data_IF_282774154937
#
_entry.id   IF_282774154937
#
_cell.length_a   1.000
_cell.length_b   1.000
_cell.length_c   1.000
_cell.angle_alpha   90.00
_cell.angle_beta   90.00
_cell.angle_gamma   90.00
#
_symmetry.space_group_name_H-M   'P 1'
#
loop_
_entity.id
_entity.type
_entity.pdbx_description
1 polymer ?
#
# COMPACT_ATOMS: atom_id res chain seq x y z
N UNK A 1 14.24 21.14 2.33
CA UNK A 1 14.07 19.23 2.66
C UNK A 1 13.57 19.06 1.64
N UNK A 2 13.94 17.67 0.95
CA UNK A 2 13.30 16.63 0.09
C UNK A 2 12.46 15.36 0.62
N UNK A 3 11.33 15.24 0.20
CA UNK A 3 10.40 14.16 1.07
C UNK A 3 10.64 12.80 -0.26
N UNK A 4 10.34 11.58 -0.18
CA UNK A 4 10.78 10.62 -0.96
C UNK A 4 9.82 9.45 -0.50
N UNK A 5 8.88 9.46 -1.20
CA UNK A 5 8.19 7.96 -1.15
C UNK A 5 8.35 6.99 -1.63
N UNK A 6 8.72 5.86 -0.88
CA UNK A 6 8.79 4.52 -1.95
C UNK A 6 7.84 3.93 -2.14
N UNK A 7 7.40 2.90 -2.87
CA UNK A 7 6.78 1.36 -2.90
C UNK A 7 7.97 0.74 -2.31
N UNK A 8 7.24 -0.29 -1.16
CA UNK A 8 7.90 -1.06 -1.18
C UNK A 8 8.11 -2.50 -1.50
N UNK A 9 7.04 -3.39 -2.47
CA UNK A 9 7.46 -4.49 -2.70
C UNK A 9 7.72 -4.48 -4.39
N UNK A 10 8.91 -4.88 -4.44
CA UNK A 10 9.80 -5.21 -5.67
C UNK A 10 10.77 -3.77 -6.18
N UNK A 11 10.36 -2.74 -5.31
CA UNK A 11 10.75 -1.22 -5.64
C UNK A 11 11.94 -1.26 -4.52
N UNK A 12 11.69 -1.57 -3.22
CA UNK A 12 12.71 -1.40 -2.01
C UNK A 12 12.72 -2.65 -1.49
N UNK A 13 12.03 -3.75 -0.75
CA UNK A 13 11.95 -4.71 -1.00
C UNK A 13 11.71 -5.85 -1.66
N UNK A 14 12.61 -6.74 -2.15
CA UNK A 14 12.66 -8.17 -3.16
C UNK A 14 12.68 -9.17 -2.27
N UNK A 15 12.18 -10.42 -2.94
CA UNK A 15 12.15 -12.00 -2.13
C UNK A 15 13.60 -12.70 -2.20
N UNK A 16 14.96 -11.52 -2.16
CA UNK A 16 15.90 -11.59 -1.62
C UNK A 16 16.21 -10.91 -0.82
N UNK A 17 15.70 -10.20 -0.61
CA UNK A 17 15.56 -8.86 0.71
C UNK A 17 15.84 -7.52 0.52
N UNK A 18 16.35 -6.61 0.96
CA UNK A 18 16.77 -5.31 0.30
C UNK A 18 18.02 -5.18 0.03
N UNK A 19 17.85 -4.81 -0.91
CA UNK A 19 19.76 -4.48 -1.75
C UNK A 19 20.57 -3.10 -0.99
N UNK A 20 21.64 -3.85 -0.97
CA UNK A 20 22.49 -3.28 0.06
C UNK A 20 22.63 -1.68 -0.45
N UNK A 21 22.74 -1.69 -1.51
CA UNK A 21 23.20 -0.10 -1.99
C UNK A 21 22.08 0.64 -1.76
N UNK A 22 20.79 0.41 -1.77
CA UNK A 22 19.90 1.16 -1.81
C UNK A 22 19.46 1.96 -0.50
N UNK A 23 20.14 0.58 0.83
CA UNK A 23 20.05 0.91 1.78
C UNK A 23 21.23 2.09 2.21
N UNK A 24 22.24 1.93 1.70
CA UNK A 24 23.59 3.05 1.99
C UNK A 24 22.93 4.22 1.05
N UNK A 25 22.21 4.60 0.17
CA UNK A 25 21.90 5.37 -0.28
C UNK A 25 20.43 6.41 0.40
N UNK A 26 19.49 5.51 0.83
CA UNK A 26 18.21 5.78 1.83
C UNK A 26 19.34 6.79 2.88
N UNK A 27 19.89 6.23 3.39
CA UNK A 27 21.31 6.53 4.58
C UNK A 27 21.73 7.81 4.22
N UNK A 28 22.14 8.13 2.77
CA UNK A 28 23.16 8.99 2.43
C UNK A 28 22.09 10.36 2.19
N UNK A 29 20.87 9.79 1.28
CA UNK A 29 19.42 10.87 1.36
C UNK A 29 19.17 11.49 2.67
N UNK A 30 19.14 10.91 3.85
CA UNK A 30 18.57 10.99 5.18
C UNK A 30 19.92 11.99 5.62
N UNK A 31 21.21 11.51 6.26
CA UNK A 31 22.09 12.47 5.99
C UNK A 31 22.10 13.28 5.80
N UNK A 32 21.44 14.02 4.56
CA UNK A 32 21.56 14.94 3.77
C UNK A 32 20.64 15.76 3.97
N UNK A 33 19.79 15.83 5.59
CA UNK A 33 18.81 16.83 6.14
C UNK A 33 17.30 16.22 5.30
N UNK A 34 17.04 15.01 4.06
CA UNK A 34 15.91 14.81 3.58
C UNK A 34 15.48 13.46 4.28
N UNK A 35 13.78 13.62 3.89
CA UNK A 35 13.01 12.61 4.76
C UNK A 35 12.66 11.24 3.57
N UNK A 36 12.76 10.02 4.09
CA UNK A 36 12.60 8.48 2.98
C UNK A 36 11.39 8.17 4.35
N UNK A 37 10.52 7.55 3.17
CA UNK A 37 9.08 6.83 3.32
C UNK A 37 8.39 5.84 2.66
N UNK A 38 8.10 5.24 3.28
CA UNK A 38 7.25 4.02 2.20
C UNK A 38 6.03 4.28 2.03
N UNK A 39 5.46 4.09 1.01
CA UNK A 39 3.81 4.41 0.47
C UNK A 39 3.68 2.99 -0.22
N UNK A 40 2.47 2.18 0.67
CA UNK A 40 2.12 1.01 0.28
C UNK A 40 1.04 0.59 0.77
N UNK A 41 0.36 -0.88 -0.28
CA UNK A 41 -1.00 -1.06 0.26
C UNK A 41 -1.16 -2.39 1.64
N UNK A 42 0.23 -2.58 1.93
CA UNK A 42 0.57 -3.15 2.72
C UNK A 42 -0.01 -2.63 4.28
N UNK A 43 0.10 -2.97 5.18
CA UNK A 43 -0.09 -3.36 7.34
C UNK A 43 1.11 -2.33 7.48
N UNK A 44 1.14 -1.49 8.32
CA UNK A 44 2.25 -1.11 9.15
C UNK A 44 2.94 -2.13 9.60
N UNK A 45 2.69 -3.54 10.12
CA UNK A 45 3.71 -4.89 10.46
C UNK A 45 3.85 -5.66 8.98
N UNK A 46 3.64 -4.77 7.99
CA UNK A 46 3.58 -6.00 7.18
C UNK A 46 5.13 -5.30 6.21
N UNK A 47 4.99 -3.85 6.71
CA UNK A 47 6.33 -3.18 6.41
C UNK A 47 7.79 -3.25 7.28
N UNK A 48 7.16 -3.43 8.97
CA UNK A 48 8.02 -3.02 10.07
C UNK A 48 8.96 -5.03 10.15
N UNK A 49 7.92 -5.81 10.22
CA UNK A 49 8.43 -7.21 10.43
C UNK A 49 9.55 -7.35 9.23
N UNK A 50 9.36 -7.40 8.15
CA UNK A 50 10.69 -7.66 6.76
C UNK A 50 11.69 -6.53 7.38
N UNK A 51 11.45 -5.53 8.04
CA UNK A 51 12.41 -4.30 8.00
C UNK A 51 13.38 -5.25 9.32
N UNK A 52 12.55 -5.89 10.26
CA UNK A 52 13.58 -5.89 11.33
C UNK A 52 15.04 -5.97 11.39
N UNK A 53 15.82 -6.94 10.74
CA UNK A 53 16.83 -7.61 10.65
C UNK A 53 17.78 -6.66 9.69
N UNK A 54 17.07 -5.41 9.17
CA UNK A 54 18.49 -4.25 8.03
C UNK A 54 18.12 -2.84 8.55
N UNK A 55 19.00 -2.43 8.40
CA UNK A 55 19.67 -0.99 9.32
C UNK A 55 18.84 0.05 7.90
N UNK A 56 17.58 -0.19 8.39
CA UNK A 56 16.57 0.65 7.55
C UNK A 56 15.97 1.48 8.47
N UNK A 57 15.78 2.70 8.79
CA UNK A 57 14.89 3.75 9.16
C UNK A 57 14.08 4.55 8.25
N UNK A 58 12.78 4.70 8.98
CA UNK A 58 11.58 5.55 7.93
C UNK A 58 11.06 6.60 8.66
N UNK A 59 11.62 7.79 7.80
CA UNK A 59 10.77 8.71 8.45
C UNK A 59 9.43 8.97 9.08
N UNK A 60 8.20 8.30 8.02
CA UNK A 60 7.27 7.95 7.49
C UNK A 60 7.07 6.71 7.04
N UNK A 61 5.59 6.55 7.42
CA UNK A 61 4.57 5.42 6.73
C UNK A 61 3.31 5.34 5.87
N UNK A 62 3.16 5.77 4.64
CA UNK A 62 1.89 5.26 3.97
C UNK A 62 1.59 4.16 3.78
N UNK A 63 0.29 3.46 4.69
CA UNK A 63 0.19 2.39 4.46
C UNK A 63 -1.15 2.26 3.94
N UNK A 64 -1.70 0.80 4.03
CA UNK A 64 -3.18 0.28 3.82
C UNK A 64 -3.67 1.45 2.18
N UNK A 65 -3.01 1.93 1.50
CA UNK A 65 -3.12 2.09 0.40
C UNK A 65 -3.57 3.85 0.45
N UNK A 66 -2.72 4.42 1.84
CA UNK A 66 -2.86 6.17 2.18
C UNK A 66 -4.13 6.12 3.00
N UNK A 67 -4.96 5.24 3.38
CA UNK A 67 -6.23 5.31 4.82
C UNK A 67 -5.07 5.28 5.97
N UNK A 68 -3.77 5.07 6.09
CA UNK A 68 -3.21 5.22 7.52
C UNK A 68 -1.64 6.21 7.01
N UNK A 69 -1.85 6.93 7.72
CA UNK A 69 -0.42 7.40 8.01
C UNK A 69 0.17 7.74 9.06
N UNK A 70 1.70 7.10 9.39
CA UNK A 70 2.28 7.08 10.77
C UNK A 70 3.91 7.66 10.72
N UNK A 71 4.40 8.42 11.77
CA UNK A 71 5.47 8.93 11.95
C UNK A 71 6.50 7.52 12.18
N UNK A 72 8.05 8.24 12.08
CA UNK A 72 9.20 7.15 12.17
C UNK A 72 9.34 6.18 13.25
N UNK A 73 8.16 6.47 14.31
CA UNK A 73 8.17 5.80 15.98
C UNK A 73 7.04 4.84 15.45
N UNK A 74 6.05 4.82 14.48
CA UNK A 74 4.93 4.35 14.41
C UNK A 74 3.65 4.88 15.24
N UNK A 75 3.10 6.09 15.48
CA UNK A 75 2.49 6.64 15.97
C UNK A 75 1.77 7.28 15.13
N UNK A 76 0.55 6.93 15.01
CA UNK A 76 -0.66 7.06 13.85
C UNK A 76 -0.79 8.95 13.76
N UNK A 77 -0.37 9.31 12.49
CA UNK A 77 -0.56 10.75 12.48
C UNK A 77 -1.75 11.30 11.85
N UNK A 78 -2.71 10.29 10.89
CA UNK A 78 -3.74 10.28 10.14
C UNK A 78 -4.64 9.06 10.06
N UNK A 79 -5.56 8.66 10.29
CA UNK A 79 -6.71 7.39 9.76
C UNK A 79 -7.88 7.70 9.50
N UNK A 80 -8.44 7.12 8.57
CA UNK A 80 -9.21 7.41 7.50
C UNK A 80 -10.39 5.97 7.95
N UNK A 81 -11.65 6.20 8.39
CA UNK A 81 -12.41 4.80 8.28
C UNK A 81 -13.41 5.00 7.68
N UNK A 82 -14.39 3.90 7.18
CA UNK A 82 -15.23 3.94 6.69
C UNK A 82 -16.42 2.81 7.60
N UNK A 83 -18.10 2.89 7.49
CA UNK A 83 -18.21 1.66 7.97
C UNK A 83 -18.40 0.28 7.61
N UNK A 84 -17.85 -0.70 8.84
CA UNK A 84 -17.72 -1.98 8.19
C UNK A 84 -18.90 -2.45 7.71
N UNK A 85 -19.73 -1.84 7.50
CA UNK A 85 -21.25 -2.50 6.79
C UNK A 85 -20.90 -2.80 5.29
N UNK A 86 -20.44 -1.82 4.74
CA UNK A 86 -20.31 -2.35 3.56
C UNK A 86 -18.78 -3.08 3.05
N UNK A 87 -18.42 -3.63 4.30
CA UNK A 87 -17.39 -5.13 3.85
C UNK A 87 -18.56 -6.06 4.15
N UNK A 88 -19.30 -5.88 4.97
CA UNK A 88 -20.04 -7.21 4.87
C UNK A 88 -20.97 -7.32 3.64
N UNK A 89 -21.47 -6.10 3.11
CA UNK A 89 -22.30 -5.65 1.92
C UNK A 89 -21.77 -6.61 1.38
N UNK A 90 -20.15 -6.01 0.67
CA UNK A 90 -19.19 -6.56 -0.87
C UNK A 90 -19.19 -7.84 -0.67
N UNK A 91 -18.72 -8.04 0.86
CA UNK A 91 -18.65 -10.08 0.89
C UNK A 91 -20.21 -10.43 0.67
N UNK A 92 -21.29 -10.16 1.10
CA UNK A 92 -22.66 -11.33 1.04
C UNK A 92 -22.75 -10.94 -0.46
N UNK A 93 -22.85 -9.58 -0.99
CA UNK A 93 -22.46 -9.57 -3.05
C UNK A 93 -21.99 -10.34 -3.63
N UNK A 94 -20.91 -10.46 -3.43
CA UNK A 94 -19.88 -11.39 -4.44
C UNK A 94 -19.24 -12.17 -3.70
N UNK A 95 -19.41 -12.67 -2.52
CA UNK A 95 -18.93 -14.24 -1.92
C UNK A 95 -17.28 -14.15 -1.92
N UNK A 96 -16.77 -13.00 -2.65
CA UNK A 96 -15.22 -13.45 -2.48
C UNK A 96 -14.14 -13.19 -1.45
N UNK A 97 -13.38 -13.91 -1.54
CA UNK A 97 -12.33 -13.39 -0.56
C UNK A 97 -11.87 -11.74 0.47
N UNK A 98 -11.78 -11.68 1.42
CA UNK A 98 -11.83 -10.74 2.11
C UNK A 98 -10.77 -10.37 2.85
N UNK A 99 -9.96 -9.22 2.92
CA UNK A 99 -8.80 -9.52 3.86
C UNK A 99 -8.93 -7.72 4.32
N UNK A 100 -9.00 -7.34 5.46
CA UNK A 100 -9.05 -5.77 5.94
C UNK A 100 -7.87 -5.48 6.89
N UNK A 101 -7.30 -4.28 7.67
CA UNK A 101 -6.72 -3.84 8.21
C UNK A 101 -7.43 -3.21 9.18
N UNK A 102 -7.13 -3.04 10.75
CA UNK A 102 -8.11 -2.64 11.49
C UNK A 102 -6.54 -2.49 12.25
N UNK A 103 -6.29 -1.05 12.68
CA UNK A 103 -5.28 -0.99 13.39
C UNK A 103 -3.57 -1.58 12.95
N UNK A 104 -2.94 -2.34 13.79
CA UNK A 104 -1.59 -3.07 13.84
C UNK A 104 -2.04 -5.04 13.05
N UNK A 105 -3.57 -5.12 12.99
CA UNK A 105 -4.00 -6.24 12.72
C UNK A 105 -4.64 -6.75 11.43
N UNK A 106 -4.25 -7.55 10.51
CA UNK A 106 -5.04 -7.53 9.61
C UNK A 106 -5.97 -9.13 9.72
N UNK A 107 -7.05 -8.65 9.07
CA UNK A 107 -7.96 -10.31 9.23
C UNK A 107 -8.48 -10.69 8.15
N UNK A 108 -8.24 -11.79 7.82
CA UNK A 108 -8.36 -12.74 6.27
C UNK A 108 -10.16 -13.49 6.67
N UNK A 109 -10.90 -13.23 6.08
CA UNK A 109 -11.89 -13.95 6.07
C UNK A 109 -12.51 -14.83 4.45
N UNK A 110 -12.54 -15.65 4.01
CA UNK A 110 -13.04 -16.56 2.82
C UNK A 110 -14.42 -17.46 2.89
N UNK A 111 -15.33 -16.84 2.44
CA UNK A 111 -16.64 -17.54 2.02
C UNK A 111 -16.48 -19.53 2.48
N UNK A 112 -16.82 -20.55 3.39
CA UNK A 112 -16.53 -21.87 3.40
C UNK A 112 -16.86 -22.68 1.97
N UNK A 113 -17.90 -21.74 1.42
CA UNK A 113 -17.74 -22.75 -0.31
C UNK A 113 -16.87 -22.04 -1.25
N UNK A 114 -16.38 -21.03 -0.78
CA UNK A 114 -15.50 -20.23 -1.63
C UNK A 114 -14.31 -21.58 -2.05
N UNK A 115 -13.73 -21.66 -3.29
CA UNK A 115 -12.52 -22.21 -4.06
C UNK A 115 -11.13 -21.81 -3.57
N UNK A 116 -11.05 -20.74 -3.18
CA UNK A 116 -9.89 -19.99 -2.57
C UNK A 116 -9.18 -20.28 -1.09
N UNK A 117 -10.25 -21.31 -0.71
CA UNK A 117 -9.85 -21.74 0.89
C UNK A 117 -8.23 -21.97 1.03
N UNK A 118 -8.08 -22.43 0.35
CA UNK A 118 -6.68 -23.11 0.12
C UNK A 118 -5.52 -22.09 0.30
N UNK A 119 -5.92 -21.00 -0.50
CA UNK A 119 -4.78 -20.30 -1.01
C UNK A 119 -4.87 -19.18 0.39
N UNK A 120 -6.00 -18.58 0.96
CA UNK A 120 -6.23 -17.60 2.14
C UNK A 120 -5.70 -18.71 3.48
N UNK A 121 -5.42 -19.74 3.16
CA UNK A 121 -4.99 -20.63 4.50
C UNK A 121 -3.63 -20.35 4.22
N UNK A 122 -2.95 -20.92 2.94
CA UNK A 122 -1.35 -20.59 2.96
C UNK A 122 -0.91 -19.18 3.05
N UNK A 123 -1.38 -18.14 2.56
CA UNK A 123 -1.42 -16.50 3.15
C UNK A 123 -1.65 -16.34 4.39
N UNK A 124 -2.44 -16.55 5.66
CA UNK A 124 -1.98 -16.95 6.98
C UNK A 124 -1.16 -17.45 7.17
N UNK A 125 -0.87 -19.04 6.88
CA UNK A 125 0.14 -19.52 7.26
C UNK A 125 1.53 -18.32 7.08
N UNK A 126 1.82 -17.94 5.54
CA UNK A 126 2.98 -17.13 5.51
C UNK A 126 3.13 -16.06 6.35
N UNK A 127 1.75 -15.55 6.75
CA UNK A 127 2.19 -14.14 7.61
C UNK A 127 2.05 -14.20 8.76
N UNK A 128 1.32 -15.55 9.59
CA UNK A 128 2.33 -15.62 11.01
C UNK A 128 3.10 -16.47 10.75
N UNK A 129 4.04 -16.90 10.12
CA UNK A 129 5.28 -17.52 10.12
C UNK A 129 6.47 -16.06 9.56
N UNK A 130 5.90 -15.02 8.84
CA UNK A 130 6.38 -13.35 9.15
C UNK A 130 6.26 -12.94 10.07
N UNK A 131 5.69 -13.69 11.41
CA UNK A 131 5.19 -12.20 12.46
C UNK A 131 4.52 -11.42 12.25
N UNK A 132 3.43 -11.53 11.62
CA UNK A 132 2.60 -10.84 11.45
C UNK A 132 1.51 -10.91 12.11
N UNK A 133 0.99 -10.16 12.51
CA UNK A 133 -0.20 -9.66 13.45
C UNK A 133 -1.56 -10.14 12.69
N UNK A 134 -1.67 -11.27 12.66
CA UNK A 134 -2.73 -11.28 11.55
C UNK A 134 -3.84 -12.43 12.01
N UNK A 135 -5.31 -12.73 11.84
CA UNK A 135 -6.02 -13.27 11.97
C UNK A 135 -7.29 -13.69 10.90
N UNK A 136 -7.72 -14.73 10.87
CA UNK A 136 -8.28 -16.09 10.17
C UNK A 136 -10.09 -15.86 11.19
N UNK A 137 -10.65 -15.00 10.82
CA UNK A 137 -12.13 -15.16 10.65
C UNK A 137 -12.85 -16.31 10.77
N UNK A 138 -13.42 -16.97 11.54
CA UNK A 138 -14.63 -17.97 11.06
C UNK A 138 -16.04 -17.36 10.39
N UNK A 139 -16.49 -16.08 10.68
CA UNK A 139 -17.23 -15.21 10.38
C UNK A 139 -17.01 -13.63 10.46
N UNK A 140 -17.53 -12.67 9.80
CA UNK A 140 -17.27 -11.13 9.14
C UNK A 140 -17.90 -11.02 10.72
N UNK A 141 -19.23 -11.23 11.18
CA UNK A 141 -19.88 -10.86 12.41
C UNK A 141 -19.28 -10.69 13.64
N UNK A 142 -18.13 -11.49 13.62
CA UNK A 142 -17.40 -11.71 14.92
C UNK A 142 -16.09 -10.33 15.44
N UNK A 143 -16.33 -9.53 14.76
CA UNK A 143 -15.25 -8.36 14.55
C UNK A 143 -16.58 -7.21 14.32
N UNK A 144 -15.84 -5.89 14.60
CA UNK A 144 -16.64 -4.61 14.10
C UNK A 144 -15.66 -3.42 14.38
N UNK A 145 -14.27 -3.63 13.62
CA UNK A 145 -13.39 -2.77 13.37
C UNK A 145 -13.77 -1.75 13.01
N UNK A 146 -12.33 -0.76 13.25
CA UNK A 146 -12.56 0.26 12.62
C UNK A 146 -11.47 -0.08 10.95
N UNK A 147 -12.44 0.61 9.98
CA UNK A 147 -11.48 -0.05 8.70
C UNK A 147 -11.18 1.09 7.64
N UNK A 148 -10.06 1.73 7.49
CA UNK A 148 -9.58 2.35 6.86
C UNK A 148 -9.06 1.83 5.10
N UNK A 149 -9.29 0.71 5.27
CA UNK A 149 -9.39 0.12 3.56
C UNK A 149 -9.56 -1.93 3.62
N UNK A 150 -10.20 -2.60 3.11
CA UNK A 150 -10.25 -3.70 2.86
C UNK A 150 -10.10 -4.07 1.29
N UNK A 151 -9.61 -5.63 0.49
CA UNK A 151 -8.89 -5.68 -0.32
C UNK A 151 -10.05 -7.12 -0.82
N UNK A 152 -10.55 -6.92 -1.93
CA UNK A 152 -11.14 -8.07 -2.35
C UNK A 152 -10.22 -9.50 -3.35
N UNK A 153 -10.10 -10.44 -3.07
CA UNK A 153 -9.16 -10.88 -4.00
C UNK A 153 -10.20 -12.26 -4.74
N UNK A 154 -10.03 -11.78 -6.10
CA UNK A 154 -10.84 -13.05 -7.02
C UNK A 154 -10.20 -14.08 -6.98
N UNK A 155 -10.35 -15.14 -8.51
CA UNK A 155 -9.77 -16.06 -8.68
C UNK A 155 -9.06 -15.75 -9.69
N UNK A 156 -8.01 -16.25 -10.06
CA UNK A 156 -7.29 -16.31 -11.23
C UNK A 156 -7.55 -16.18 -12.07
N UNK A 157 -7.47 -15.03 -13.51
CA UNK A 157 -8.09 -14.58 -14.65
C UNK A 157 -9.32 -13.88 -14.74
N UNK A 158 -9.66 -13.32 -13.41
CA UNK A 158 -10.99 -12.74 -13.59
C UNK A 158 -10.58 -11.33 -13.57
N UNK A 159 -10.01 -10.67 -14.26
CA UNK A 159 -9.19 -9.53 -14.42
C UNK A 159 -11.10 -8.56 -14.67
N UNK A 160 -11.93 -9.02 -15.35
CA UNK A 160 -13.16 -8.39 -15.95
C UNK A 160 -13.98 -8.16 -14.91
N UNK A 161 -14.08 -9.00 -14.54
CA UNK A 161 -14.87 -9.28 -13.21
C UNK A 161 -14.29 -8.08 -12.02
N UNK A 162 -13.27 -8.16 -11.72
CA UNK A 162 -12.72 -7.41 -10.57
C UNK A 162 -12.97 -5.74 -11.58
N UNK A 163 -13.11 -5.39 -12.69
CA UNK A 163 -13.52 -4.24 -13.10
C UNK A 163 -14.90 -3.91 -12.67
N UNK A 164 -16.06 -4.96 -13.05
CA UNK A 164 -17.23 -4.72 -12.69
C UNK A 164 -17.09 -5.05 -10.88
N UNK A 165 -16.90 -4.94 -9.98
CA UNK A 165 -16.79 -5.14 -9.39
C UNK A 165 -16.80 -4.30 -8.54
N UNK A 166 -15.57 -3.28 -8.59
CA UNK A 166 -14.85 -1.62 -8.36
C UNK A 166 -15.90 -0.53 -9.02
N UNK A 167 -16.55 -0.84 -10.03
CA UNK A 167 -17.10 -0.14 -10.95
C UNK A 167 -18.68 -0.34 -9.83
N UNK A 168 -19.38 -1.40 -9.44
CA UNK A 168 -20.49 -1.49 -8.34
C UNK A 168 -20.19 -0.84 -7.40
N UNK A 169 -18.74 -1.00 -6.34
CA UNK A 169 -18.88 -0.27 -5.26
C UNK A 169 -18.19 0.85 -5.02
N UNK A 170 -17.73 1.50 -6.41
CA UNK A 170 -17.56 3.10 -6.87
C UNK A 170 -18.63 3.96 -7.23
N UNK A 171 -20.30 3.54 -7.50
CA UNK A 171 -21.23 3.55 -7.74
C UNK A 171 -22.46 4.02 -6.31
N UNK A 172 -22.25 2.23 -5.48
CA UNK A 172 -23.21 2.33 -4.92
C UNK A 172 -22.52 3.15 -3.46
N UNK A 173 -21.43 3.49 -2.99
CA UNK A 173 -20.79 3.74 -2.12
C UNK A 173 -19.82 4.78 -2.59
N UNK A 174 -20.08 5.53 -3.26
CA UNK A 174 -19.49 6.67 -3.84
C UNK A 174 -18.94 7.94 -2.59
N UNK A 175 -20.01 7.85 -1.98
CA UNK A 175 -19.80 9.05 -0.95
C UNK A 175 -18.88 8.73 0.34
N UNK A 176 -18.47 7.11 0.87
CA UNK A 176 -17.72 6.38 1.67
C UNK A 176 -16.32 5.73 1.67
N UNK A 177 -16.38 5.23 -0.04
CA UNK A 177 -14.97 4.63 -0.10
C UNK A 177 -14.67 4.73 -1.99
N UNK A 178 -13.38 4.33 -2.04
CA UNK A 178 -12.83 4.19 -3.87
C UNK A 178 -12.23 3.12 -3.58
N UNK A 179 -13.01 2.24 -4.79
CA UNK A 179 -12.61 0.68 -5.47
C UNK A 179 -11.79 1.36 -6.50
N UNK A 180 -9.98 0.51 -6.12
CA UNK A 180 -9.02 0.30 -7.36
C UNK A 180 -8.86 -1.21 -7.96
N UNK A 181 -8.98 -1.13 -8.99
CA UNK A 181 -7.99 -2.67 -9.92
C UNK A 181 -6.66 -2.78 -9.83
N UNK A 182 -6.27 -3.87 -9.11
CA UNK A 182 -5.28 -4.48 -8.81
C UNK A 182 -4.78 -5.71 -9.57
N UNK A 183 -5.11 -5.78 -10.65
CA UNK A 183 -4.81 -7.33 -11.33
C UNK A 183 -6.20 -7.74 -11.25
N UNK A 184 -6.38 -8.91 -10.07
CA UNK A 184 -7.47 -9.88 -9.96
C UNK A 184 -7.60 -9.41 -8.62
N UNK A 185 -7.01 -7.96 -7.92
CA UNK A 185 -7.76 -7.74 -6.94
C UNK A 185 -8.35 -6.10 -6.75
N UNK A 186 -9.17 -6.26 -6.01
CA UNK A 186 -9.90 -4.92 -5.71
C UNK A 186 -9.08 -4.21 -4.74
N UNK A 187 -8.67 -3.29 -4.18
CA UNK A 187 -8.29 -2.28 -3.26
C UNK A 187 -9.09 -1.44 -3.03
N UNK A 188 -9.97 -1.49 -1.67
CA UNK A 188 -11.02 -0.34 -1.44
C UNK A 188 -10.85 0.46 -0.31
N UNK A 189 -10.28 1.63 -0.27
CA UNK A 189 -10.19 2.97 0.58
C UNK A 189 -11.84 3.46 1.21
N UNK A 190 -11.37 4.57 2.20
CA UNK A 190 -12.34 5.42 2.69
C UNK A 190 -12.16 6.35 1.56
N UNK A 191 -13.08 7.00 1.37
CA UNK A 191 -13.83 7.79 0.38
C UNK A 191 -12.29 9.61 0.52
N UNK A 192 -11.36 9.50 -0.98
CA UNK A 192 -10.47 10.79 -0.69
C UNK A 192 -8.89 9.90 -0.13
N UNK A 193 -9.01 9.00 0.81
CA UNK A 193 -7.86 8.18 0.45
C UNK A 193 -6.61 7.97 -0.88
N UNK A 194 -5.70 7.91 -0.64
CA UNK A 194 -4.91 7.40 -2.10
C UNK A 194 -3.54 7.49 -1.46
N UNK A 195 -2.51 6.81 -2.27
CA UNK A 195 -1.21 6.86 -2.15
C UNK A 195 -1.12 8.18 -1.86
N UNK A 196 -1.47 9.02 -3.56
CA UNK A 196 -0.99 10.50 -3.87
C UNK A 196 -1.53 11.22 -2.95
N UNK A 197 -2.77 11.09 -2.15
CA UNK A 197 -3.01 12.65 -1.27
C UNK A 197 -2.60 11.95 0.47
N UNK A 198 -2.28 10.66 0.56
CA UNK A 198 -1.48 10.88 1.74
C UNK A 198 -0.04 11.40 1.31
N UNK A 199 0.10 11.41 0.16
CA UNK A 199 2.06 11.66 -0.12
C UNK A 199 1.76 13.76 0.21
N UNK A 200 0.35 14.08 -0.36
CA UNK A 200 0.29 15.49 -0.26
C UNK A 200 0.17 15.77 1.36
N UNK A 201 -0.29 14.57 2.20
CA UNK A 201 -0.50 15.26 3.71
C UNK A 201 0.46 15.29 4.02
N UNK A 202 1.42 14.15 4.04
CA UNK A 202 2.81 14.43 4.35
C UNK A 202 3.69 15.53 3.87
N UNK A 203 3.65 16.06 2.88
CA UNK A 203 4.42 17.49 2.52
C UNK A 203 3.45 18.38 3.21
N UNK A 204 2.37 18.17 3.51
CA UNK A 204 2.04 19.65 4.44
C UNK A 204 2.55 19.50 5.82
N UNK A 205 2.63 18.09 6.33
CA UNK A 205 2.83 18.19 7.72
C UNK A 205 4.02 18.48 7.88
N UNK A 206 5.29 17.97 6.49
CA UNK A 206 6.85 18.38 6.97
C UNK A 206 6.74 19.90 6.26
N UNK A 207 6.15 20.48 5.86
CA UNK A 207 6.22 21.93 5.69
C UNK A 207 7.21 21.78 4.16
N UNK A 208 7.04 20.67 3.46
CA UNK A 208 7.70 20.95 2.28
C UNK A 208 7.22 21.69 1.19
N UNK A 209 7.79 22.29 -0.08
CA UNK A 209 7.44 23.32 -0.91
C UNK A 209 7.30 22.11 -2.04
N UNK A 210 6.79 22.40 -3.02
CA UNK A 210 5.70 21.40 -4.33
C UNK A 210 7.29 20.64 -4.97
N UNK A 211 8.13 21.58 -5.10
CA UNK A 211 9.62 21.05 -5.74
C UNK A 211 10.67 20.02 -5.27
N UNK A 212 10.21 19.85 -3.97
CA UNK A 212 10.59 19.03 -2.90
C UNK A 212 10.44 17.63 -2.95
N UNK A 213 8.73 17.16 -3.44
CA UNK A 213 8.24 16.37 -3.10
C UNK A 213 8.74 15.21 -4.24
N UNK A 214 8.90 13.69 -3.70
CA UNK A 214 9.44 13.32 -4.81
C UNK A 214 8.79 11.56 -4.80
N UNK A 215 8.66 10.57 -5.58
CA UNK A 215 7.92 9.46 -5.55
C UNK A 215 8.62 8.50 -6.10
N UNK A 216 8.89 7.20 -5.87
CA UNK A 216 8.83 6.03 -6.57
C UNK A 216 7.97 4.77 -6.56
N UNK A 217 7.60 4.04 -7.49
CA UNK A 217 7.01 3.05 -7.45
C UNK A 217 7.29 2.18 -9.21
N UNK A 218 6.73 1.01 -9.54
CA UNK A 218 7.11 0.01 -10.22
C UNK A 218 5.72 -0.57 -11.13
N UNK A 219 4.61 0.18 -10.31
CA UNK A 219 3.41 -0.88 -10.99
C UNK A 219 1.79 0.24 -11.25
N UNK A 220 1.35 0.08 -11.79
CA UNK A 220 -0.14 0.64 -12.39
C UNK A 220 -0.53 1.69 -11.02
N UNK A 221 -0.78 0.51 -9.49
CA UNK A 221 -1.52 1.01 -8.65
C UNK A 221 -0.37 2.36 -7.88
N UNK A 222 0.97 2.37 -8.53
CA UNK A 222 1.45 3.58 -8.21
C UNK A 222 1.07 5.12 -8.71
N UNK A 223 0.58 4.87 -10.12
CA UNK A 223 0.45 6.39 -10.68
C UNK A 223 -0.09 7.57 -9.96
N UNK A 224 -1.22 7.39 -9.11
CA UNK A 224 -1.16 8.15 -7.75
C UNK A 224 -0.40 8.60 -7.39
N UNK A 225 0.57 8.09 -7.11
CA UNK A 225 1.84 8.37 -6.19
C UNK A 225 2.80 9.26 -6.65
N UNK A 226 3.07 8.66 -8.48
CA UNK A 226 3.87 9.32 -9.26
C UNK A 226 3.31 11.10 -9.57
N UNK A 227 2.38 10.87 -10.11
CA UNK A 227 1.40 11.96 -10.48
C UNK A 227 1.29 13.17 -8.90
N UNK A 228 1.39 12.92 -7.87
CA UNK A 228 1.31 13.68 -6.78
C UNK A 228 3.08 13.81 -6.60
N UNK A 229 3.90 13.63 -7.09
CA UNK A 229 5.07 14.03 -6.82
C UNK A 229 5.73 15.03 -8.03
N UNK A 230 6.26 15.89 -7.59
CA UNK A 230 7.15 16.66 -8.56
C UNK A 230 8.27 15.97 -9.09
N UNK A 231 9.09 15.74 -8.03
CA UNK A 231 10.28 14.32 -8.79
C UNK A 231 9.68 12.97 -8.85
N UNK A 232 8.82 12.35 -10.00
CA UNK A 232 8.66 10.84 -9.80
C UNK A 232 9.68 10.03 -11.11
N UNK A 233 9.77 8.82 -9.86
CA UNK A 233 10.41 7.68 -10.50
C UNK A 233 10.21 6.75 -10.85
N UNK A 234 10.00 5.74 -11.78
CA UNK A 234 10.36 4.37 -12.21
C UNK A 234 11.41 3.76 -12.52
N UNK A 235 10.97 2.32 -12.98
CA UNK A 235 12.16 1.34 -13.32
C UNK A 235 12.03 0.87 -14.45
N UNK A 236 13.19 0.51 -15.21
CA UNK A 236 13.40 0.21 -16.43
C UNK A 236 12.76 -1.37 -16.48
N UNK A 237 12.34 -1.82 -15.76
CA UNK A 237 11.55 -3.13 -15.84
C UNK A 237 10.05 -2.59 -15.15
N UNK A 238 9.76 -1.71 -14.93
CA UNK A 238 8.17 -1.24 -15.01
C UNK A 238 7.63 -1.19 -16.40
N UNK A 239 6.40 -1.37 -16.19
CA UNK A 239 5.58 -2.00 -17.82
C UNK A 239 5.41 -0.55 -18.00
N UNK A 240 5.95 -0.26 -19.78
CA UNK A 240 5.82 0.29 -20.44
C UNK A 240 5.00 1.27 -20.32
N UNK A 241 3.75 1.49 -19.84
CA UNK A 241 2.82 2.76 -19.16
C UNK A 241 3.09 3.40 -18.73
N UNK A 242 3.55 2.44 -17.43
CA UNK A 242 4.31 3.26 -16.30
C UNK A 242 5.25 4.17 -16.33
N UNK A 243 6.31 3.53 -16.95
CA UNK A 243 7.46 4.26 -17.27
C UNK A 243 7.07 5.67 -18.42
N UNK A 244 5.86 5.70 -18.85
CA UNK A 244 5.31 7.01 -19.83
C UNK A 244 5.25 8.02 -19.05
N UNK A 245 4.74 7.66 -17.78
CA UNK A 245 3.87 8.32 -16.56
C UNK A 245 4.83 9.16 -15.46
N UNK A 246 6.16 8.46 -15.23
CA UNK A 246 7.22 9.04 -14.31
C UNK A 246 7.80 10.00 -15.53
N UNK A 247 8.80 10.60 -14.55
CA UNK A 247 9.51 11.74 -14.80
C UNK A 247 11.13 11.31 -15.50
N UNK A 248 11.04 10.31 -14.15
CA UNK A 248 12.76 9.52 -14.69
C UNK A 248 12.45 7.80 -15.02
N UNK A 249 12.72 7.67 -15.61
CA UNK A 249 13.01 6.02 -15.56
C UNK A 249 14.61 5.64 -14.93
N UNK A 250 14.89 4.36 -13.32
CA UNK A 250 16.25 4.22 -13.63
C UNK A 250 16.29 2.92 -13.24
N UNK A 251 17.24 2.56 -12.80
CA UNK A 251 17.35 1.24 -12.94
C UNK A 251 17.61 0.45 -11.41
N UNK A 252 17.43 1.77 -10.18
CA UNK A 252 17.38 0.91 -8.88
C UNK A 252 16.91 2.87 -8.15
N UNK A 253 16.55 1.98 -6.74
CA UNK A 253 16.25 2.97 -6.11
C UNK A 253 17.81 4.26 -5.80
N UNK A 254 18.39 3.33 -5.50
CA UNK A 254 20.15 3.94 -5.13
C UNK A 254 20.47 5.46 -6.40
N UNK A 255 19.77 5.04 -7.46
CA UNK A 255 20.13 6.03 -8.90
C UNK A 255 18.95 7.12 -8.76
N UNK A 256 17.80 6.75 -8.20
CA UNK A 256 17.13 7.69 -8.13
C UNK A 256 17.46 8.74 -6.95
N UNK A 257 17.78 7.81 -5.59
CA UNK A 257 18.57 8.84 -4.88
C UNK A 257 19.42 10.07 -5.36
N UNK A 258 20.76 9.26 -6.26
CA UNK A 258 22.11 9.95 -6.62
C UNK A 258 21.24 11.32 -7.29
N UNK A 259 20.44 11.39 -8.40
CA UNK A 259 19.76 11.98 -8.76
C UNK A 259 19.05 13.38 -8.33
N UNK A 260 19.16 13.47 -6.61
CA UNK A 260 18.04 14.16 -6.05
C UNK A 260 18.89 14.46 -4.82
N UNK A 261 20.15 13.67 -4.66
CA UNK A 261 21.21 14.41 -4.04
C UNK A 261 22.32 15.61 -4.89
#
# INVERSE_FOLDING_TARGET
MKILASDFDNTLFFRTGFKKKDLEAIKAFQKAGHKFGVCTGRSYNGIVTPSKDYDIHYDFYIVVSGGIIKDGDGKTLYEKDFPYAIVEDCFNQFEETVSFVSGNTTYLYYSPRHQMKAIVKEMYHAMKKGNENVVLLDSLHEVTPKIPSFSMHLGHKEQEKAHQVANYINETYKDDVTAFVNDVHIDVCANGCSKGNALKWIQNYYHVDDDQVCGIGDNFNYLPLLHSATHSFTFDYAPAPVQAEAEHVVASLSEAVKLLL
#
